data_IF_964877655675
#
_entry.id   IF_964877655675
#
_cell.length_a   1.000
_cell.length_b   1.000
_cell.length_c   1.000
_cell.angle_alpha   90.00
_cell.angle_beta   90.00
_cell.angle_gamma   90.00
#
_symmetry.space_group_name_H-M   'P 1'
#
loop_
_entity.id
_entity.type
_entity.pdbx_description
1 polymer ?
#
# COMPACT_ATOMS: atom_id res chain seq x y z
N UNK A 1 -3.12 -20.34 -0.62
CA UNK A 1 -2.48 -18.35 -0.54
C UNK A 1 -3.15 -17.74 -0.86
N UNK A 2 -3.98 -16.54 -0.18
CA UNK A 2 -4.61 -15.87 -0.93
C UNK A 2 -4.31 -14.96 -1.74
N UNK A 3 -5.62 -14.19 -2.21
CA UNK A 3 -5.63 -12.99 -2.92
C UNK A 3 -4.78 -11.82 -2.17
N UNK A 4 -4.67 -11.18 -1.03
CA UNK A 4 -4.18 -10.63 -0.18
C UNK A 4 -2.68 -10.64 0.12
N UNK A 5 -2.42 -12.17 0.19
CA UNK A 5 -0.98 -12.51 0.60
C UNK A 5 -0.23 -12.57 -1.04
N UNK A 6 -0.61 -12.86 -2.02
CA UNK A 6 -0.24 -13.14 -3.67
C UNK A 6 -0.10 -11.56 -3.86
N UNK A 7 -0.92 -10.70 -3.27
CA UNK A 7 -0.51 -8.92 -3.69
C UNK A 7 0.65 -9.03 -2.71
N UNK A 8 0.38 -8.88 -1.76
CA UNK A 8 1.30 -8.80 -0.60
C UNK A 8 2.80 -8.75 -0.82
N UNK A 9 3.31 -10.40 -1.18
CA UNK A 9 4.89 -11.03 -1.78
C UNK A 9 4.95 -10.04 -3.25
N UNK A 10 4.30 -10.13 -4.40
CA UNK A 10 4.27 -8.67 -5.50
C UNK A 10 4.99 -8.04 -5.11
N UNK A 11 4.31 -7.02 -3.83
CA UNK A 11 4.77 -5.88 -3.69
C UNK A 11 6.52 -5.64 -2.90
N UNK A 12 6.56 -7.01 -1.67
CA UNK A 12 7.51 -7.35 -1.02
C UNK A 12 8.69 -7.87 -2.09
N UNK A 13 8.53 -8.30 -3.30
CA UNK A 13 9.21 -8.72 -4.53
C UNK A 13 9.73 -7.32 -5.41
N UNK A 14 9.00 -6.36 -4.95
CA UNK A 14 9.76 -4.63 -5.58
C UNK A 14 9.00 -4.12 -6.82
N UNK A 15 7.49 -5.07 -6.53
CA UNK A 15 6.69 -5.04 -7.78
C UNK A 15 5.93 -3.75 -7.50
N UNK A 16 6.14 -2.82 -9.13
CA UNK A 16 5.03 -1.41 -9.19
C UNK A 16 3.61 -1.64 -10.22
N UNK A 17 2.65 -1.91 -9.63
CA UNK A 17 1.20 -2.25 -10.56
C UNK A 17 0.11 -0.86 -10.08
N UNK A 18 0.10 -0.76 -11.10
CA UNK A 18 -1.18 -0.28 -10.91
C UNK A 18 -2.68 -0.52 -10.44
N UNK A 19 -3.61 -0.41 -10.11
CA UNK A 19 -4.98 -0.39 -8.96
C UNK A 19 -5.29 -1.75 -10.83
N UNK A 20 -5.51 -1.08 -12.16
CA UNK A 20 -6.12 -2.29 -13.16
C UNK A 20 -5.24 -3.37 -13.43
N UNK A 21 -3.74 -2.97 -13.15
CA UNK A 21 -3.14 -4.24 -13.25
C UNK A 21 -3.25 -4.94 -12.66
N UNK A 22 -3.22 -4.71 -11.23
CA UNK A 22 -3.70 -5.84 -9.86
C UNK A 22 -5.12 -6.41 -10.20
N UNK A 23 -5.90 -5.76 -10.41
CA UNK A 23 -7.39 -6.20 -10.55
C UNK A 23 -7.53 -7.42 -11.67
N UNK A 24 -6.73 -7.01 -12.96
CA UNK A 24 -6.58 -8.11 -13.97
C UNK A 24 -5.65 -9.59 -13.38
N UNK A 25 -4.41 -9.23 -12.76
CA UNK A 25 -3.44 -10.24 -12.57
C UNK A 25 -3.88 -10.76 -11.26
N UNK A 26 -4.56 -10.68 -10.28
CA UNK A 26 -5.19 -11.47 -8.79
C UNK A 26 -6.23 -11.78 -9.10
N UNK A 27 -7.11 -11.55 -10.02
CA UNK A 27 -8.30 -11.57 -9.86
C UNK A 27 -9.44 -10.81 -8.99
N UNK A 28 -9.06 -9.67 -8.95
CA UNK A 28 -10.13 -9.10 -7.86
C UNK A 28 -11.37 -8.40 -9.34
N UNK A 29 -12.51 -8.02 -8.80
CA UNK A 29 -14.07 -7.95 -8.98
C UNK A 29 -13.92 -6.14 -9.37
N UNK A 30 -13.41 -5.61 -8.84
CA UNK A 30 -12.82 -4.39 -9.38
C UNK A 30 -11.88 -3.62 -8.57
N UNK A 31 -11.56 -2.38 -9.27
CA UNK A 31 -10.02 -1.35 -8.97
C UNK A 31 -10.55 -0.95 -7.27
N UNK A 32 -11.92 -1.08 -7.08
CA UNK A 32 -12.24 -0.29 -5.64
C UNK A 32 -11.73 -1.71 -4.57
N UNK A 33 -11.77 -2.82 -5.12
CA UNK A 33 -11.42 -3.95 -3.83
C UNK A 33 -10.08 -4.33 -3.68
N UNK A 34 -9.08 -3.72 -5.00
CA UNK A 34 -8.05 -3.38 -4.61
C UNK A 34 -7.40 -2.32 -4.03
N UNK A 35 -8.08 -0.81 -4.05
CA UNK A 35 -7.53 -0.35 -3.18
C UNK A 35 -8.26 -0.87 -1.72
N UNK A 36 -9.36 -1.33 -1.33
CA UNK A 36 -9.41 -1.84 0.54
C UNK A 36 -8.58 -2.92 0.15
N UNK A 37 -8.70 -3.58 -0.33
CA UNK A 37 -7.01 -4.97 0.08
C UNK A 37 -5.80 -4.13 0.11
N UNK A 38 -4.76 -2.77 -0.37
CA UNK A 38 -4.34 -2.13 -0.54
C UNK A 38 -4.03 -1.45 1.10
N UNK A 39 -6.03 -0.92 1.60
CA UNK A 39 -5.45 -0.27 2.56
C UNK A 39 -5.45 -0.96 3.88
N UNK A 40 -5.97 -2.53 3.48
CA UNK A 40 -5.91 -3.34 4.69
C UNK A 40 -4.44 -3.89 4.75
N UNK A 41 -3.41 -4.07 3.94
CA UNK A 41 -1.91 -4.22 3.65
C UNK A 41 -1.41 -3.13 5.21
N UNK A 42 -2.06 -1.53 4.64
CA UNK A 42 -0.98 -0.59 5.35
C UNK A 42 -1.17 -0.65 6.85
N UNK A 43 -2.73 -1.19 6.69
CA UNK A 43 -2.75 -1.49 8.18
C UNK A 43 -2.42 -2.75 8.94
N UNK A 44 -2.11 -3.58 8.18
CA UNK A 44 -1.17 -5.08 8.43
C UNK A 44 0.50 -4.20 8.89
N UNK A 45 0.58 -3.06 8.70
CA UNK A 45 1.94 -2.74 8.65
C UNK A 45 2.79 -2.37 7.44
N UNK A 46 2.55 -2.79 6.37
CA UNK A 46 2.83 -2.67 5.25
C UNK A 46 3.00 -1.25 4.45
N UNK A 47 4.45 -0.18 4.57
CA UNK A 47 4.40 0.93 3.88
C UNK A 47 4.27 0.72 2.11
N UNK A 48 2.75 0.30 1.65
CA UNK A 48 2.17 1.25 0.79
C UNK A 48 2.38 2.18 0.94
N UNK A 49 3.15 2.76 -0.58
CA UNK A 49 3.09 4.20 -1.40
C UNK A 49 1.91 3.85 -2.99
N UNK A 50 1.22 5.14 -3.02
CA UNK A 50 0.31 5.76 -4.39
C UNK A 50 1.39 6.84 -5.09
N UNK A 51 1.88 6.18 -6.03
CA UNK A 51 2.60 7.50 -6.89
C UNK A 51 1.90 7.70 -8.01
N UNK A 52 1.86 9.01 -8.79
CA UNK A 52 1.49 9.56 -10.02
C UNK A 52 2.82 9.41 -11.30
N UNK A 53 2.32 8.35 -12.18
CA UNK A 53 3.21 8.73 -12.78
C UNK A 53 2.23 9.07 -14.17
N UNK A 54 2.98 10.03 -14.96
CA UNK A 54 2.03 11.01 -16.21
C UNK A 54 2.97 10.10 -17.44
N UNK A 55 2.48 9.05 -18.63
CA UNK A 55 2.70 8.26 -19.25
C UNK A 55 3.49 9.08 -19.69
N UNK A 56 4.18 9.28 -21.66
CA UNK A 56 4.27 10.04 -23.04
C UNK A 56 2.77 10.10 -23.50
N UNK A 57 1.92 9.43 -23.07
CA UNK A 57 0.56 9.96 -23.75
C UNK A 57 0.04 11.01 -23.02
N UNK A 58 0.36 11.76 -21.69
CA UNK A 58 -0.43 12.85 -21.00
C UNK A 58 -1.22 11.94 -19.81
N UNK A 59 -1.56 10.26 -19.79
CA UNK A 59 -2.13 10.34 -19.02
C UNK A 59 -1.44 9.98 -17.81
N UNK A 60 -2.23 10.32 -16.68
CA UNK A 60 -1.58 10.13 -15.41
C UNK A 60 -2.68 8.78 -14.50
N UNK A 61 -1.58 7.89 -13.94
CA UNK A 61 -1.61 6.71 -13.46
C UNK A 61 -1.13 6.87 -11.80
N UNK A 62 -1.95 5.93 -11.07
CA UNK A 62 -1.54 5.76 -10.14
C UNK A 62 -0.70 4.10 -10.02
N UNK A 63 0.63 4.46 -9.81
CA UNK A 63 1.32 3.09 -9.43
C UNK A 63 1.12 2.76 -7.59
N UNK A 64 1.18 1.46 -7.20
CA UNK A 64 1.18 1.56 -6.10
C UNK A 64 2.74 0.78 -5.79
N UNK A 65 3.90 1.09 -4.88
CA UNK A 65 4.42 0.31 -4.89
C UNK A 65 5.11 0.30 -3.13
N UNK A 66 5.54 -0.77 -2.63
CA UNK A 66 6.20 -1.29 -1.66
C UNK A 66 7.58 0.10 -1.27
N UNK A 67 7.61 0.94 -0.71
CA UNK A 67 8.52 1.85 -0.16
C UNK A 67 9.35 1.27 1.26
N UNK A 68 10.56 2.74 1.62
CA UNK A 68 10.78 2.44 2.54
C UNK A 68 9.92 3.71 3.52
N UNK A 69 9.61 3.39 5.18
CA UNK A 69 8.98 4.49 5.42
C UNK A 69 9.23 5.65 5.58
N UNK A 70 8.62 6.28 5.47
CA UNK A 70 9.53 7.86 5.29
C UNK A 70 9.71 8.15 7.35
N UNK A 71 11.04 9.32 6.93
CA UNK A 71 11.10 9.26 8.22
C UNK A 71 9.81 10.36 9.12
N UNK A 72 9.17 10.88 8.47
CA UNK A 72 8.00 11.80 8.97
C UNK A 72 6.55 10.36 9.13
N UNK A 73 6.57 9.58 8.35
CA UNK A 73 5.80 8.37 9.49
C UNK A 73 5.87 7.86 10.68
N UNK A 74 7.70 7.09 10.29
CA UNK A 74 8.20 6.52 11.97
C UNK A 74 8.12 7.55 12.64
N UNK A 75 7.90 8.47 12.82
CA UNK A 75 7.99 10.00 13.90
C UNK A 75 6.54 10.02 14.41
N UNK A 76 5.80 10.27 13.36
CA UNK A 76 4.25 10.15 13.65
C UNK A 76 4.12 8.55 14.12
N UNK A 77 4.37 7.56 14.17
CA UNK A 77 4.56 6.49 14.50
C UNK A 77 5.12 6.73 16.02
N UNK A 78 6.02 6.96 16.11
CA UNK A 78 6.30 6.88 17.69
C UNK A 78 5.61 7.91 18.72
N UNK A 79 5.55 9.23 18.04
CA UNK A 79 4.59 10.54 18.56
C UNK A 79 3.00 9.72 18.80
N UNK A 80 2.43 8.61 18.24
CA UNK A 80 1.08 8.37 18.31
C UNK A 80 1.29 7.14 19.48
N UNK A 81 2.49 6.02 19.63
CA UNK A 81 2.77 4.95 20.53
C UNK A 81 3.12 6.09 22.56
N UNK A 82 3.79 7.08 22.35
CA UNK A 82 4.28 7.66 22.52
C UNK A 82 2.91 8.67 23.75
N UNK A 83 2.74 8.98 22.77
CA UNK A 83 0.60 9.68 23.57
C UNK A 83 -0.03 8.56 23.94
N UNK A 84 0.49 7.35 23.26
CA UNK A 84 -0.94 6.34 24.02
C UNK A 84 -0.33 5.77 25.84
N UNK A 85 0.75 6.22 25.30
CA UNK A 85 1.31 5.74 27.42
C UNK A 85 0.42 6.68 28.18
N UNK A 86 -0.52 6.72 28.33
CA UNK A 86 -1.47 6.79 29.64
C UNK A 86 -2.32 5.79 30.11
N UNK A 87 -1.47 5.20 31.16
CA UNK A 87 -1.93 4.15 31.93
C UNK A 87 -1.89 2.34 30.90
N UNK A 88 -0.93 1.70 30.88
CA UNK A 88 -0.58 0.26 31.04
C UNK A 88 -0.26 0.24 33.01
N UNK A 89 -1.67 -0.33 33.62
CA UNK A 89 -1.32 -0.72 35.24
C UNK A 89 -1.25 -2.10 34.65
#
# INVERSE_FOLDING_TARGET
MTKTARLAEAFSNGEELTAKQIASRFGFTSTGAVRATISNLRFSGMPIYSNERTNSKGKTLNKYRLGTPSKAVIAAGYRALAGQHVVAV
#
